data_IF_615912950577
#
_entry.id   IF_615912950577
#
_cell.length_a   1.000
_cell.length_b   1.000
_cell.length_c   1.000
_cell.angle_alpha   90.00
_cell.angle_beta   90.00
_cell.angle_gamma   90.00
#
_symmetry.space_group_name_H-M   'P 1'
#
loop_
_entity.id
_entity.type
_entity.pdbx_description
1 polymer ?
#
# COMPACT_ATOMS: atom_id res chain seq x y z
N UNK A 1 -8.36 -7.09 -5.23
CA UNK A 1 -7.56 -6.80 -4.51
C UNK A 1 -7.25 -5.89 -3.17
N UNK A 2 -6.81 -6.31 -1.88
CA UNK A 2 -7.26 -4.61 -1.01
C UNK A 2 -5.83 -3.85 -1.50
N UNK A 3 -4.76 -3.80 -2.03
CA UNK A 3 -3.84 -3.27 -2.59
C UNK A 3 -4.19 -2.22 -3.36
N UNK A 4 -5.54 -2.98 -4.21
CA UNK A 4 -6.16 -1.54 -4.78
C UNK A 4 -7.02 0.42 -4.26
N UNK A 5 -7.44 -1.07 -3.13
CA UNK A 5 -8.02 0.26 -2.48
C UNK A 5 -7.53 0.88 -1.49
N UNK A 6 -6.06 0.77 -1.05
CA UNK A 6 -5.10 1.58 -0.59
C UNK A 6 -4.52 2.38 -1.34
N UNK A 7 -4.15 2.07 -3.02
CA UNK A 7 -3.81 3.10 -3.41
C UNK A 7 -4.90 4.40 -3.93
N UNK A 8 -6.14 3.63 -4.18
CA UNK A 8 -7.24 4.50 -4.34
C UNK A 8 -7.23 5.72 -3.33
N UNK A 9 -6.90 5.57 -2.13
CA UNK A 9 -7.35 6.29 -0.81
C UNK A 9 -6.01 6.74 -0.69
N UNK A 10 -4.59 6.35 -0.92
CA UNK A 10 -3.91 7.01 -0.80
C UNK A 10 -3.75 8.37 -2.20
N UNK A 11 -4.14 8.17 -2.97
CA UNK A 11 -4.17 8.83 -3.92
C UNK A 11 -5.16 10.15 -3.88
N UNK A 12 -6.13 9.38 -3.47
CA UNK A 12 -7.10 11.00 -2.91
C UNK A 12 -6.66 11.56 -1.42
N UNK A 13 -6.27 10.97 -0.58
CA UNK A 13 -5.92 12.11 0.56
C UNK A 13 -4.75 12.63 0.44
N UNK A 14 -3.20 12.07 -0.72
CA UNK A 14 -2.89 13.00 -1.01
C UNK A 14 -3.09 14.11 -2.23
N UNK A 15 -4.12 13.83 -2.80
CA UNK A 15 -4.96 15.00 -3.88
C UNK A 15 -5.06 16.09 -2.29
N UNK A 16 -6.13 15.91 -1.29
CA UNK A 16 -6.49 16.83 -0.53
C UNK A 16 -5.45 17.58 0.17
N UNK A 17 -4.23 17.03 0.40
CA UNK A 17 -3.86 17.46 1.10
C UNK A 17 -2.20 18.11 1.00
N UNK A 18 -2.38 17.36 -0.24
CA UNK A 18 -0.61 18.24 -1.42
C UNK A 18 -0.80 19.54 -0.98
N UNK A 19 -1.50 20.71 -0.78
CA UNK A 19 -1.27 21.89 -0.28
C UNK A 19 -1.00 22.46 0.76
N UNK A 20 -0.92 21.59 1.52
CA UNK A 20 -0.59 22.37 2.80
C UNK A 20 0.55 21.36 3.65
N UNK A 21 0.24 20.05 3.11
CA UNK A 21 1.87 19.40 2.93
C UNK A 21 2.39 19.04 2.13
N UNK A 22 4.00 18.77 2.04
CA UNK A 22 4.50 18.35 1.17
C UNK A 22 4.62 16.44 1.17
N UNK A 23 3.97 15.85 0.38
CA UNK A 23 4.82 14.40 0.75
C UNK A 23 5.60 14.11 -0.43
N UNK A 24 6.36 13.84 0.20
CA UNK A 24 7.50 13.62 -1.29
C UNK A 24 7.57 11.49 -1.19
N UNK A 25 7.08 11.11 -0.21
CA UNK A 25 7.30 9.43 -0.51
C UNK A 25 5.56 8.75 -0.31
N UNK A 26 4.78 8.09 -0.98
CA UNK A 26 4.16 7.57 -0.61
C UNK A 26 4.27 5.71 -0.19
N UNK A 27 4.20 5.16 0.67
CA UNK A 27 4.40 4.11 0.88
C UNK A 27 3.40 3.01 1.12
N UNK A 28 3.02 2.04 0.63
CA UNK A 28 2.28 0.83 0.02
C UNK A 28 2.60 -0.38 0.44
N UNK A 29 2.03 -0.98 1.79
CA UNK A 29 2.15 -2.21 2.49
C UNK A 29 1.17 -2.78 2.18
N UNK A 30 1.60 -4.34 2.16
CA UNK A 30 0.26 -5.24 1.94
C UNK A 30 1.44 -6.75 3.00
N UNK A 31 1.03 -7.25 3.21
CA UNK A 31 1.16 -9.07 4.02
C UNK A 31 0.83 -10.18 3.39
N UNK A 32 0.60 -9.42 1.77
CA UNK A 32 0.15 -10.79 0.94
C UNK A 32 1.15 -10.44 -0.28
N UNK A 33 2.11 -11.45 -0.09
CA UNK A 33 3.52 -11.73 -0.80
C UNK A 33 3.29 -11.94 -2.12
N UNK A 34 1.73 -12.72 -2.42
CA UNK A 34 1.29 -12.88 -3.96
C UNK A 34 1.22 -12.22 -4.74
N UNK A 35 0.43 -11.13 -3.78
CA UNK A 35 -0.67 -10.00 -4.09
C UNK A 35 0.81 -8.78 -4.78
N UNK A 36 2.13 -8.69 -3.65
CA UNK A 36 3.04 -8.20 -4.13
C UNK A 36 3.80 -8.46 -5.57
N UNK A 37 3.69 -9.80 -5.65
CA UNK A 37 4.39 -10.48 -6.63
C UNK A 37 3.79 -10.17 -7.77
N UNK A 38 2.47 -9.96 -7.61
CA UNK A 38 1.77 -9.36 -8.84
C UNK A 38 1.77 -8.02 -9.43
N UNK A 39 1.75 -7.11 -8.66
CA UNK A 39 2.16 -6.01 -8.75
C UNK A 39 3.89 -5.29 -9.57
N UNK A 40 5.05 -6.19 -8.84
CA UNK A 40 6.41 -6.61 -9.30
C UNK A 40 6.56 -6.85 -10.51
N UNK A 41 5.77 -7.96 -10.85
CA UNK A 41 5.97 -8.68 -12.32
C UNK A 41 5.46 -7.33 -13.42
N UNK A 42 6.29 -7.54 -14.35
CA UNK A 42 6.53 -7.29 -15.78
C UNK A 42 5.16 -6.87 -15.94
N UNK A 43 4.43 -6.13 -16.83
CA UNK A 43 2.93 -5.76 -17.73
C UNK A 43 3.07 -6.87 -18.72
N UNK A 44 2.04 -7.93 -18.69
CA UNK A 44 2.06 -9.04 -19.60
C UNK A 44 2.58 -10.37 -19.26
N UNK A 45 2.80 -10.72 -18.18
CA UNK A 45 3.15 -12.23 -17.56
C UNK A 45 2.15 -12.83 -17.69
N UNK A 46 1.96 -13.84 -18.68
CA UNK A 46 0.62 -14.14 -18.84
C UNK A 46 0.14 -15.14 -17.90
N UNK A 47 0.48 -15.50 -16.48
CA UNK A 47 0.20 -16.07 -15.39
C UNK A 47 -0.81 -15.98 -14.66
N UNK A 48 -1.48 -14.78 -14.68
CA UNK A 48 -2.75 -14.72 -13.64
C UNK A 48 -4.01 -14.08 -14.44
N UNK A 49 -5.34 -14.40 -13.73
CA UNK A 49 -6.31 -14.59 -14.48
C UNK A 49 -6.65 -12.96 -14.71
N UNK A 50 -7.89 -12.64 -16.23
CA UNK A 50 -8.23 -10.89 -15.90
C UNK A 50 -8.50 -10.40 -14.95
N UNK A 51 -8.96 -10.70 -14.31
CA UNK A 51 -9.56 -9.81 -12.69
C UNK A 51 -8.63 -9.20 -12.16
N UNK A 52 -7.23 -10.12 -11.51
CA UNK A 52 -5.97 -9.56 -11.74
C UNK A 52 -5.26 -8.95 -12.29
N UNK A 53 -5.12 -9.02 -13.33
CA UNK A 53 -4.35 -8.19 -14.62
C UNK A 53 -4.91 -7.04 -14.56
N UNK A 54 -6.64 -6.65 -14.44
CA UNK A 54 -7.21 -5.15 -14.43
C UNK A 54 -6.65 -4.36 -13.05
N UNK A 55 -6.82 -5.60 -11.51
CA UNK A 55 -6.56 -4.45 -10.69
C UNK A 55 -4.83 -4.12 -10.68
N UNK A 56 -3.79 -4.75 -11.47
CA UNK A 56 -2.60 -4.50 -11.15
C UNK A 56 -2.23 -3.54 -12.19
N UNK A 57 -3.04 -3.75 -13.46
CA UNK A 57 -2.93 -2.35 -14.37
C UNK A 57 -3.37 -1.22 -13.43
N UNK A 58 -4.54 -0.98 -13.03
CA UNK A 58 -5.38 -0.26 -12.19
C UNK A 58 -4.34 0.66 -10.87
N UNK A 59 -3.82 -0.26 -10.52
CA UNK A 59 -3.00 0.12 -9.46
C UNK A 59 -1.42 0.97 -10.08
N UNK A 60 -0.67 0.38 -11.36
CA UNK A 60 0.31 0.70 -11.84
C UNK A 60 -0.23 1.90 -12.51
N UNK A 61 -1.38 2.57 -12.83
CA UNK A 61 -2.02 3.97 -13.52
C UNK A 61 -1.97 5.22 -12.08
N UNK A 62 -2.24 4.41 -11.01
CA UNK A 62 -2.03 5.03 -9.84
C UNK A 62 -1.02 5.44 -9.07
N UNK A 63 -0.10 4.71 -8.89
CA UNK A 63 1.34 4.61 -8.91
C UNK A 63 1.56 5.96 -9.57
N UNK A 64 1.83 5.73 -11.36
CA UNK A 64 2.42 6.72 -11.85
C UNK A 64 1.64 7.84 -11.48
N UNK A 65 0.19 8.12 -11.31
CA UNK A 65 -0.53 9.25 -11.39
C UNK A 65 0.05 10.48 -9.85
N UNK A 66 0.54 9.46 -8.39
CA UNK A 66 1.16 10.07 -7.26
C UNK A 66 2.48 10.36 -8.26
N UNK A 67 3.18 9.77 -8.63
CA UNK A 67 4.62 10.03 -9.23
C UNK A 67 4.99 11.19 -10.10
N UNK A 68 3.74 11.41 -10.87
CA UNK A 68 3.35 12.46 -11.27
C UNK A 68 3.22 13.98 -10.96
N UNK A 69 2.93 13.96 -9.86
CA UNK A 69 2.22 14.93 -8.75
C UNK A 69 3.43 14.83 -7.87
N UNK A 70 4.50 14.47 -7.83
CA UNK A 70 5.65 14.59 -7.31
C UNK A 70 6.30 13.65 -5.92
N UNK A 71 5.67 12.58 -5.65
CA UNK A 71 5.57 11.78 -4.56
C UNK A 71 6.27 10.50 -4.88
N UNK A 72 7.39 10.15 -4.66
CA UNK A 72 7.76 8.30 -4.57
C UNK A 72 6.97 7.42 -4.50
N UNK A 73 6.53 6.80 -4.68
CA UNK A 73 5.82 5.50 -4.64
C UNK A 73 6.07 4.14 -4.36
N UNK A 74 6.07 3.80 -3.40
CA UNK A 74 7.29 2.25 -2.83
C UNK A 74 6.21 1.20 -2.40
N UNK A 75 6.57 0.11 -2.74
CA UNK A 75 5.56 -0.98 -1.92
C UNK A 75 6.55 -1.76 -1.01
N UNK A 76 5.82 -2.79 -0.19
CA UNK A 76 6.56 -3.05 0.87
C UNK A 76 5.77 -4.11 1.13
N UNK A 77 6.93 -5.29 1.64
CA UNK A 77 6.27 -6.32 2.58
C UNK A 77 6.15 -6.09 4.00
N UNK A 78 4.14 -6.19 4.77
CA UNK A 78 4.85 -6.02 6.36
C UNK A 78 4.20 -7.55 6.42
N UNK A 79 5.16 -8.13 7.76
CA UNK A 79 4.05 -9.27 8.20
C UNK A 79 3.17 -9.31 8.47
N UNK A 80 2.18 -9.93 8.88
CA UNK A 80 0.38 -10.13 8.80
C UNK A 80 0.30 -9.74 11.02
N UNK A 81 0.94 -9.57 11.33
CA UNK A 81 0.94 -9.69 12.76
C UNK A 81 1.50 -8.03 12.83
N UNK A 82 2.38 -7.75 12.02
CA UNK A 82 3.14 -5.98 12.33
C UNK A 82 1.67 -5.31 11.17
N UNK A 83 1.02 -5.97 10.68
CA UNK A 83 0.06 -4.72 9.63
C UNK A 83 -0.79 -4.21 10.34
N UNK A 84 -0.72 -2.92 10.68
CA UNK A 84 -2.09 -2.44 11.30
C UNK A 84 -3.52 -2.90 10.33
N UNK A 85 -3.49 -2.54 9.25
CA UNK A 85 -5.22 -2.66 8.59
C UNK A 85 -5.53 -4.18 9.04
N UNK A 86 -4.83 -4.84 9.14
CA UNK A 86 -5.55 -6.18 9.70
C UNK A 86 -6.48 -6.08 11.24
N UNK A 87 -5.83 -5.00 11.97
CA UNK A 87 -6.72 -4.71 13.40
C UNK A 87 -8.01 -3.94 12.82
N UNK A 88 -7.72 -2.89 12.17
CA UNK A 88 -9.07 -2.23 11.66
C UNK A 88 -10.17 -3.14 10.93
N UNK A 89 -10.14 -4.51 10.54
CA UNK A 89 -10.56 -5.02 9.59
C UNK A 89 -11.53 -6.49 10.54
N UNK A 90 -10.37 -7.03 11.34
CA UNK A 90 -10.80 -7.85 11.85
C UNK A 90 -11.91 -7.76 13.42
N UNK A 91 -12.37 -6.43 13.55
CA UNK A 91 -13.02 -6.03 14.93
C UNK A 91 -11.88 -6.40 16.06
N UNK A 92 -12.12 -5.54 16.33
CA UNK A 92 -10.94 -5.03 18.24
C UNK A 92 -11.64 -4.55 19.17
N UNK A 93 -11.87 -5.16 20.42
CA UNK A 93 -12.16 -4.58 21.94
C UNK A 93 -11.54 -3.23 21.92
N UNK A 94 -12.27 -2.33 22.20
CA UNK A 94 -12.03 -0.92 22.24
C UNK A 94 -10.82 -0.38 23.20
N UNK A 95 -10.37 -1.51 24.24
CA UNK A 95 -8.94 -0.89 25.10
C UNK A 95 -8.04 -1.12 23.82
N UNK A 96 -8.18 -2.30 23.47
CA UNK A 96 -6.86 -2.85 22.89
C UNK A 96 -6.67 -2.67 21.31
N UNK A 97 -7.83 -1.90 20.60
CA UNK A 97 -7.48 -0.92 19.83
C UNK A 97 -6.67 0.27 20.24
N UNK A 98 -6.80 1.01 21.29
CA UNK A 98 -6.46 2.01 21.59
C UNK A 98 -4.79 1.92 21.77
N UNK A 99 -4.83 1.05 21.54
CA UNK A 99 -2.94 0.46 22.50
C UNK A 99 -2.28 -0.02 21.08
N UNK A 100 -3.33 0.01 19.88
CA UNK A 100 -2.54 -1.48 18.81
C UNK A 100 -1.60 -0.05 18.29
N UNK A 101 -1.24 -1.28 17.10
CA UNK A 101 -0.13 -0.87 15.97
C UNK A 101 -1.47 0.02 14.93
N UNK A 102 -2.09 0.11 14.66
CA UNK A 102 -3.24 1.25 14.13
C UNK A 102 -2.65 2.18 14.68
N UNK A 103 -2.30 2.85 15.48
CA UNK A 103 -1.92 4.44 15.96
C UNK A 103 -0.75 4.74 15.86
N UNK A 104 -0.01 3.73 16.38
CA UNK A 104 1.40 3.63 16.44
C UNK A 104 2.29 3.54 14.82
N UNK A 105 1.76 2.62 13.89
CA UNK A 105 2.30 1.75 12.54
C UNK A 105 3.47 0.66 12.78
N UNK A 106 4.02 0.41 12.29
CA UNK A 106 5.23 -0.75 12.15
C UNK A 106 6.27 -0.35 11.86
N UNK A 107 7.34 -0.36 12.82
CA UNK A 107 8.36 0.13 13.32
C UNK A 107 9.43 0.46 11.92
N UNK A 108 9.67 1.67 11.47
CA UNK A 108 10.52 1.67 10.56
C UNK A 108 11.93 1.45 10.04
N UNK A 109 12.15 0.96 11.01
CA UNK A 109 13.40 -0.32 10.31
C UNK A 109 13.12 -1.15 9.72
N UNK A 110 12.15 -1.29 10.15
CA UNK A 110 11.69 -3.19 9.30
C UNK A 110 11.05 -2.43 8.00
N UNK A 111 11.24 -1.67 7.67
CA UNK A 111 10.56 -1.20 6.76
C UNK A 111 11.89 -0.92 4.78
N UNK A 112 12.47 -0.38 5.19
CA UNK A 112 13.74 0.06 5.14
C UNK A 112 14.16 -0.51 3.49
N UNK A 113 14.67 -1.98 4.30
CA UNK A 113 14.66 -2.75 3.22
C UNK A 113 14.23 -3.79 2.57
N UNK A 114 12.89 -3.52 2.41
CA UNK A 114 11.93 -4.19 1.61
C UNK A 114 11.02 -3.40 0.77
N UNK A 115 11.03 -1.86 0.53
CA UNK A 115 10.54 -1.04 -0.33
C UNK A 115 11.33 -1.37 -1.20
N UNK A 116 10.29 -1.61 -2.42
CA UNK A 116 10.73 -1.30 -3.94
C UNK A 116 9.82 -0.15 -5.04
N UNK A 117 10.65 0.47 -5.89
CA UNK A 117 9.55 1.51 -7.32
C UNK A 117 8.92 0.36 -7.83
N UNK A 118 7.76 0.34 -8.35
CA UNK A 118 7.39 -0.53 -9.65
C UNK A 118 7.55 0.15 -10.79
#
# INVERSE_FOLDING_TARGET
MAITMGVRLALNTYLEVKTQIEITVVCILSDSGIALSWVKAPPNTKNTGVLVANRVKEIIKITRRLEEEGAKVRFGYVNTKDNPADEGTRGSDAKRFADSLWWTGPEGSELAGRLWSP
#
